data_IF_335660836233
#
_entry.id   IF_335660836233
#
_cell.length_a   1.000
_cell.length_b   1.000
_cell.length_c   1.000
_cell.angle_alpha   90.00
_cell.angle_beta   90.00
_cell.angle_gamma   90.00
#
_symmetry.space_group_name_H-M   'P 1'
#
loop_
_entity.id
_entity.type
_entity.pdbx_description
1 polymer ?
#
# COMPACT_ATOMS: atom_id res chain seq x y z
N UNK A 1 -75.02 -21.65 -63.21
CA UNK A 1 -74.76 -20.70 -61.89
C UNK A 1 -75.91 -20.93 -61.20
N UNK A 2 -76.82 -21.66 -60.72
CA UNK A 2 -77.88 -21.71 -59.82
C UNK A 2 -77.40 -23.01 -59.00
N UNK A 3 -76.90 -23.74 -58.66
CA UNK A 3 -76.40 -24.63 -58.48
C UNK A 3 -74.93 -24.33 -57.02
N UNK A 4 -73.82 -23.87 -57.27
CA UNK A 4 -73.09 -22.99 -56.49
C UNK A 4 -73.97 -22.59 -54.95
N UNK A 5 -75.18 -21.88 -55.87
CA UNK A 5 -75.92 -21.06 -54.43
C UNK A 5 -76.51 -22.18 -53.57
N UNK A 6 -77.20 -23.57 -54.12
CA UNK A 6 -78.01 -24.34 -53.20
C UNK A 6 -77.34 -25.11 -52.49
N UNK A 7 -75.83 -25.45 -52.82
CA UNK A 7 -74.64 -25.89 -52.24
C UNK A 7 -74.67 -25.30 -51.09
N UNK A 8 -74.40 -23.85 -51.18
CA UNK A 8 -73.82 -23.03 -49.65
C UNK A 8 -75.16 -22.92 -49.02
N UNK A 9 -76.34 -22.86 -49.63
CA UNK A 9 -77.67 -23.40 -48.40
C UNK A 9 -77.64 -24.40 -47.75
N UNK A 10 -77.59 -25.32 -48.06
CA UNK A 10 -77.80 -26.28 -48.03
C UNK A 10 -76.53 -27.65 -46.75
N UNK A 11 -75.55 -26.59 -46.82
CA UNK A 11 -74.35 -27.01 -46.15
C UNK A 11 -74.23 -26.10 -44.83
N UNK A 12 -74.84 -25.05 -44.50
CA UNK A 12 -74.73 -24.06 -43.53
C UNK A 12 -74.86 -24.23 -42.25
N UNK A 13 -75.04 -25.49 -41.87
CA UNK A 13 -75.12 -26.11 -40.52
C UNK A 13 -73.57 -26.46 -40.33
N UNK A 14 -73.01 -27.27 -41.48
CA UNK A 14 -71.90 -27.25 -41.10
C UNK A 14 -71.00 -26.27 -40.29
N UNK A 15 -71.23 -25.30 -40.87
CA UNK A 15 -70.40 -24.15 -39.40
C UNK A 15 -70.72 -24.51 -38.00
N UNK A 16 -72.15 -24.83 -37.58
CA UNK A 16 -72.06 -25.64 -36.56
C UNK A 16 -71.25 -26.81 -35.60
N UNK A 17 -71.38 -27.67 -36.64
CA UNK A 17 -70.63 -28.61 -36.70
C UNK A 17 -68.97 -28.69 -36.31
N UNK A 18 -68.39 -28.22 -37.63
CA UNK A 18 -67.31 -28.45 -37.65
C UNK A 18 -66.96 -26.90 -37.20
N UNK A 19 -67.44 -25.64 -36.75
CA UNK A 19 -67.30 -24.12 -36.85
C UNK A 19 -66.69 -24.30 -35.01
N UNK A 20 -67.22 -25.39 -33.89
CA UNK A 20 -66.54 -25.51 -32.99
C UNK A 20 -65.42 -26.24 -33.08
N UNK A 21 -65.32 -27.29 -33.70
CA UNK A 21 -63.73 -27.61 -33.98
C UNK A 21 -62.90 -27.29 -34.50
N UNK A 22 -62.88 -26.11 -35.15
CA UNK A 22 -62.04 -25.43 -35.97
C UNK A 22 -61.35 -24.62 -35.00
N UNK A 23 -62.73 -24.04 -34.16
CA UNK A 23 -62.26 -22.57 -33.51
C UNK A 23 -61.58 -23.11 -31.97
N UNK A 24 -62.00 -24.10 -31.49
CA UNK A 24 -61.73 -24.73 -30.36
C UNK A 24 -59.93 -25.28 -30.80
N UNK A 25 -59.19 -25.74 -31.51
CA UNK A 25 -57.95 -26.02 -31.92
C UNK A 25 -57.05 -24.08 -32.63
N UNK A 26 -58.20 -24.00 -33.00
CA UNK A 26 -57.47 -22.17 -32.87
C UNK A 26 -56.83 -21.84 -31.52
N UNK A 27 -57.99 -21.96 -30.85
CA UNK A 27 -57.95 -21.19 -29.18
C UNK A 27 -57.02 -22.28 -28.61
N UNK A 28 -56.59 -23.10 -28.53
CA UNK A 28 -55.66 -24.54 -28.45
C UNK A 28 -54.40 -23.79 -28.61
N UNK A 29 -54.01 -23.40 -29.91
CA UNK A 29 -52.74 -23.29 -30.47
C UNK A 29 -52.14 -21.63 -30.04
N UNK A 30 -53.60 -20.40 -30.19
CA UNK A 30 -53.14 -19.36 -29.17
C UNK A 30 -52.85 -19.79 -27.95
N UNK A 31 -53.32 -20.01 -27.02
CA UNK A 31 -53.41 -20.38 -25.87
C UNK A 31 -52.03 -21.03 -25.26
N UNK A 32 -51.40 -22.44 -26.08
CA UNK A 32 -50.42 -22.59 -26.18
C UNK A 32 -48.85 -21.72 -27.05
N UNK A 33 -48.97 -21.24 -27.61
CA UNK A 33 -48.23 -19.77 -28.12
C UNK A 33 -48.20 -18.91 -27.31
N UNK A 34 -49.34 -17.98 -26.39
CA UNK A 34 -49.09 -17.33 -25.66
C UNK A 34 -48.22 -17.98 -23.84
N UNK A 35 -48.22 -18.93 -24.05
CA UNK A 35 -47.82 -19.73 -22.65
C UNK A 35 -46.05 -20.03 -22.82
N UNK A 36 -45.55 -19.63 -24.27
CA UNK A 36 -44.43 -19.77 -25.10
C UNK A 36 -43.70 -18.30 -24.94
N UNK A 37 -44.65 -16.84 -25.03
CA UNK A 37 -44.57 -15.86 -25.07
C UNK A 37 -43.92 -15.27 -23.68
N UNK A 38 -44.86 -15.93 -22.57
CA UNK A 38 -45.02 -15.48 -21.44
C UNK A 38 -43.63 -16.36 -20.39
N UNK A 39 -43.21 -17.47 -20.65
CA UNK A 39 -41.82 -17.97 -20.56
C UNK A 39 -40.65 -17.40 -21.22
N UNK A 40 -41.20 -16.89 -22.50
CA UNK A 40 -39.84 -16.35 -23.11
C UNK A 40 -39.64 -15.20 -21.81
N UNK A 41 -40.44 -14.19 -21.66
CA UNK A 41 -39.90 -12.57 -21.16
C UNK A 41 -39.95 -13.02 -20.03
N UNK A 42 -40.51 -13.90 -19.02
CA UNK A 42 -40.20 -14.46 -17.56
C UNK A 42 -38.43 -14.61 -17.78
N UNK A 43 -37.56 -15.48 -18.55
CA UNK A 43 -36.39 -16.20 -18.93
C UNK A 43 -35.52 -14.99 -19.36
N UNK A 44 -36.44 -13.52 -20.03
CA UNK A 44 -35.29 -12.22 -20.75
C UNK A 44 -35.51 -11.62 -19.15
N UNK A 45 -36.53 -11.20 -18.38
CA UNK A 45 -36.59 -10.81 -17.29
C UNK A 45 -34.92 -11.21 -16.43
N UNK A 46 -35.21 -12.67 -16.27
CA UNK A 46 -34.28 -13.27 -15.22
C UNK A 46 -33.06 -12.87 -15.70
N UNK A 47 -32.84 -13.26 -16.95
CA UNK A 47 -31.47 -13.00 -17.40
C UNK A 47 -31.21 -11.50 -17.56
N UNK A 48 -31.72 -10.51 -17.41
CA UNK A 48 -31.88 -9.39 -17.35
C UNK A 48 -30.97 -8.66 -16.18
N UNK A 49 -32.33 -9.28 -15.05
CA UNK A 49 -32.07 -8.99 -13.17
C UNK A 49 -30.17 -9.82 -13.01
N UNK A 50 -30.07 -10.97 -13.67
CA UNK A 50 -28.87 -11.77 -13.45
C UNK A 50 -27.81 -10.76 -13.92
N UNK A 51 -27.74 -9.97 -14.68
CA UNK A 51 -26.95 -9.83 -15.87
C UNK A 51 -26.44 -8.39 -14.95
N UNK A 52 -27.60 -7.64 -14.84
CA UNK A 52 -27.52 -6.25 -13.64
C UNK A 52 -26.62 -6.80 -12.30
N UNK A 53 -27.41 -7.83 -11.76
CA UNK A 53 -26.56 -8.35 -10.39
C UNK A 53 -25.50 -8.41 -10.78
N UNK A 54 -25.15 -9.32 -11.54
CA UNK A 54 -23.60 -9.59 -12.02
C UNK A 54 -22.57 -8.07 -12.06
N UNK A 55 -22.98 -7.01 -13.05
CA UNK A 55 -22.85 -6.03 -13.63
C UNK A 55 -22.54 -5.05 -12.05
N UNK A 56 -22.88 -4.55 -10.93
CA UNK A 56 -23.37 -4.23 -9.87
C UNK A 56 -22.54 -5.01 -8.84
N UNK A 57 -22.12 -6.17 -9.01
CA UNK A 57 -21.00 -6.96 -7.95
C UNK A 57 -19.69 -6.89 -8.69
N UNK A 58 -19.51 -6.95 -9.82
CA UNK A 58 -18.59 -6.32 -10.58
C UNK A 58 -18.06 -4.64 -10.77
N UNK A 59 -19.02 -4.05 -10.48
CA UNK A 59 -18.67 -2.91 -9.90
C UNK A 59 -18.50 -2.16 -8.39
N UNK A 60 -19.09 -3.22 -7.73
CA UNK A 60 -18.50 -3.28 -6.12
C UNK A 60 -17.04 -3.79 -5.95
N UNK A 61 -16.60 -5.20 -6.60
CA UNK A 61 -15.28 -5.45 -6.73
C UNK A 61 -14.38 -4.45 -7.08
N UNK A 62 -14.60 -3.44 -8.40
CA UNK A 62 -13.59 -2.77 -8.45
C UNK A 62 -13.45 -1.64 -7.63
N UNK A 63 -14.32 -0.89 -7.10
CA UNK A 63 -15.01 0.28 -6.44
C UNK A 63 -13.79 -0.19 -5.00
N UNK A 64 -14.12 -1.52 -4.46
CA UNK A 64 -13.30 -2.05 -3.59
C UNK A 64 -11.74 -2.67 -3.78
N UNK A 65 -11.09 -2.59 -4.86
CA UNK A 65 -9.71 -3.23 -5.25
C UNK A 65 -9.18 -1.11 -5.65
N UNK A 66 -9.92 -0.37 -5.67
CA UNK A 66 -9.49 0.95 -5.70
C UNK A 66 -9.15 1.51 -4.22
N UNK A 67 -10.32 1.17 -3.16
CA UNK A 67 -10.04 1.48 -1.96
C UNK A 67 -8.71 1.02 -1.68
N UNK A 68 -8.54 -0.03 -2.01
CA UNK A 68 -7.51 -0.97 -1.49
C UNK A 68 -5.92 -0.36 -1.84
N UNK A 69 -6.13 -0.47 -3.16
CA UNK A 69 -4.64 0.47 -4.08
C UNK A 69 -4.44 1.83 -2.66
N UNK A 70 -5.36 2.70 -2.56
CA UNK A 70 -5.25 3.71 -2.33
C UNK A 70 -4.98 3.76 -0.73
N UNK A 71 -5.68 3.12 0.22
CA UNK A 71 -4.76 2.50 1.70
C UNK A 71 -3.50 2.37 1.43
N UNK A 72 -3.32 1.23 0.57
CA UNK A 72 -1.84 0.32 0.66
C UNK A 72 -0.93 1.68 0.15
N UNK A 73 -1.19 2.40 -1.13
CA UNK A 73 -0.33 3.69 -1.56
C UNK A 73 -0.38 4.73 -0.18
N UNK A 74 -1.09 5.10 0.50
CA UNK A 74 -0.81 5.66 1.81
C UNK A 74 -0.01 4.93 3.12
N UNK A 75 0.10 3.44 3.23
CA UNK A 75 0.59 3.29 4.05
C UNK A 75 2.13 2.98 3.62
N UNK A 76 2.46 2.96 2.21
CA UNK A 76 3.59 3.22 1.69
C UNK A 76 4.39 4.50 1.70
N UNK A 77 3.55 5.16 1.43
CA UNK A 77 4.17 6.58 1.54
C UNK A 77 4.31 6.84 2.90
N UNK A 78 3.69 6.44 4.16
CA UNK A 78 3.68 6.51 5.62
C UNK A 78 4.98 5.55 6.21
N UNK A 79 5.08 4.89 4.98
CA UNK A 79 6.47 3.42 5.40
C UNK A 79 7.91 4.74 4.88
N UNK A 80 7.52 5.21 3.59
CA UNK A 80 8.79 5.76 3.07
C UNK A 80 9.18 7.12 3.95
N UNK A 81 8.04 8.05 4.18
CA UNK A 81 7.86 9.25 5.01
C UNK A 81 9.23 8.95 6.51
N UNK A 82 9.03 7.72 7.11
CA UNK A 82 9.45 7.56 8.51
C UNK A 82 10.62 7.22 8.16
N UNK A 83 11.03 6.01 7.21
CA UNK A 83 12.65 5.75 6.70
C UNK A 83 13.14 6.96 6.11
N UNK A 84 12.41 8.10 5.84
CA UNK A 84 13.42 9.31 5.34
C UNK A 84 13.84 9.92 6.46
N UNK A 85 13.08 9.70 7.48
CA UNK A 85 13.39 10.71 9.17
C UNK A 85 14.56 9.79 9.49
N UNK A 86 14.31 8.52 9.61
CA UNK A 86 15.17 7.29 10.06
C UNK A 86 16.63 7.61 9.28
N UNK A 87 16.60 7.37 8.52
CA UNK A 87 17.90 7.66 6.96
C UNK A 87 18.25 8.94 7.71
N UNK A 88 18.19 9.94 8.10
CA UNK A 88 18.79 11.14 8.67
C UNK A 88 19.96 10.89 9.56
N UNK A 89 19.27 10.17 10.66
CA UNK A 89 20.19 9.68 11.83
C UNK A 89 21.26 8.57 11.43
N UNK A 90 20.72 8.00 10.27
CA UNK A 90 22.16 6.90 9.94
C UNK A 90 23.06 7.24 8.99
N UNK A 91 22.77 8.46 7.87
CA UNK A 91 23.55 9.00 6.69
C UNK A 91 23.97 10.47 7.28
N UNK A 92 23.60 10.94 8.24
CA UNK A 92 24.13 12.27 9.08
C UNK A 92 24.96 11.90 9.88
N UNK A 93 26.19 11.81 10.61
CA UNK A 93 27.13 11.75 11.70
C UNK A 93 26.32 12.81 12.60
N UNK A 94 26.89 14.26 12.54
CA UNK A 94 26.50 15.18 13.08
C UNK A 94 24.66 15.17 13.88
N UNK A 95 23.90 14.89 12.73
CA UNK A 95 22.69 14.41 13.55
C UNK A 95 22.31 13.65 14.53
N UNK A 96 23.37 12.28 14.07
CA UNK A 96 23.61 10.90 15.14
C UNK A 96 24.08 11.55 16.89
N UNK A 97 25.25 12.73 16.43
CA UNK A 97 25.55 12.61 17.84
C UNK A 97 25.20 14.00 18.86
N UNK A 98 24.12 14.24 18.32
CA UNK A 98 22.87 14.87 18.86
C UNK A 98 21.69 14.20 19.27
N UNK A 99 21.45 12.73 19.07
CA UNK A 99 20.57 11.92 19.18
C UNK A 99 21.31 10.41 19.43
N UNK A 100 22.43 10.43 20.16
CA UNK A 100 23.09 9.00 19.58
C UNK A 100 21.84 7.64 20.45
N UNK A 101 21.20 8.20 21.04
CA UNK A 101 20.20 7.15 22.15
C UNK A 101 19.37 6.44 20.96
N UNK A 102 19.16 7.07 19.71
CA UNK A 102 18.32 6.75 18.64
C UNK A 102 19.38 5.39 17.83
N UNK A 103 20.45 4.99 18.17
CA UNK A 103 21.40 4.29 18.02
C UNK A 103 21.57 2.94 18.76
N UNK A 104 21.18 3.30 19.58
CA UNK A 104 21.54 2.64 20.76
C UNK A 104 20.43 1.42 21.04
N UNK A 105 20.71 0.01 20.73
CA UNK A 105 19.89 -0.59 20.83
C UNK A 105 19.68 -1.33 22.65
N UNK A 106 20.49 -1.43 23.23
CA UNK A 106 20.08 -1.14 24.93
C UNK A 106 19.03 -0.61 25.09
N UNK A 107 18.84 0.63 24.37
CA UNK A 107 17.36 1.30 25.31
C UNK A 107 16.48 0.68 25.06
N UNK A 108 15.15 0.62 25.37
CA UNK A 108 14.17 -0.53 25.17
C UNK A 108 13.00 0.33 24.39
N UNK A 109 13.16 1.72 24.15
CA UNK A 109 12.26 2.17 22.96
C UNK A 109 12.89 2.21 21.70
N UNK A 110 14.31 2.84 21.79
CA UNK A 110 15.48 2.44 20.19
C UNK A 110 14.90 0.91 19.85
N UNK A 111 15.06 -0.03 20.49
CA UNK A 111 15.16 -1.72 20.34
C UNK A 111 13.45 -1.63 19.97
N UNK A 112 12.92 -1.22 20.38
CA UNK A 112 11.45 -1.56 19.93
C UNK A 112 10.88 -0.77 18.57
N UNK A 113 11.50 0.36 18.54
CA UNK A 113 11.45 1.10 17.22
C UNK A 113 12.15 0.19 15.92
N UNK A 114 12.97 -0.33 15.77
CA UNK A 114 13.66 -1.05 15.45
C UNK A 114 13.57 -2.91 15.30
N UNK A 115 12.21 -3.33 15.95
CA UNK A 115 11.66 -4.10 15.63
C UNK A 115 10.52 -4.53 14.96
N UNK A 116 9.87 -2.78 15.09
CA UNK A 116 8.38 -2.19 14.39
C UNK A 116 9.17 -2.13 12.96
N UNK A 117 9.95 -1.58 13.01
CA UNK A 117 11.05 -1.44 11.73
C UNK A 117 10.94 -2.57 10.95
N UNK A 118 11.49 -3.61 11.50
CA UNK A 118 11.55 -4.60 10.51
C UNK A 118 10.73 -5.77 10.51
N UNK A 119 9.46 -5.27 10.91
CA UNK A 119 8.21 -6.00 10.83
C UNK A 119 7.61 -5.21 9.91
N UNK A 120 7.62 -3.92 9.22
CA UNK A 120 6.68 -3.27 8.22
C UNK A 120 8.04 -3.88 7.85
N UNK A 121 9.25 -3.15 7.36
CA UNK A 121 9.76 -4.23 6.05
C UNK A 121 9.42 -5.15 5.43
N UNK A 122 9.50 -6.28 7.13
CA UNK A 122 8.98 -7.85 5.84
C UNK A 122 7.85 -7.64 5.30
N UNK A 123 6.96 -7.54 5.89
CA UNK A 123 5.16 -7.25 5.04
C UNK A 123 5.59 -6.27 3.99
N UNK A 124 6.54 -5.59 3.66
CA UNK A 124 6.66 -4.68 2.37
C UNK A 124 5.77 -5.38 1.20
N UNK A 125 5.17 -5.00 0.72
CA UNK A 125 5.18 -5.93 -0.94
C UNK A 125 6.11 -5.12 -2.10
N UNK A 126 6.76 -6.12 -2.58
CA UNK A 126 7.93 -5.80 -3.32
C UNK A 126 6.93 -4.83 -5.10
N UNK A 127 5.68 -5.34 -5.24
CA UNK A 127 4.77 -4.91 -5.82
C UNK A 127 3.41 -4.73 -5.13
N UNK A 128 2.92 -3.61 -5.31
CA UNK A 128 1.48 -2.90 -4.39
C UNK A 128 0.92 -3.99 -4.99
N UNK A 129 0.84 -4.35 -6.26
CA UNK A 129 -0.61 -5.24 -6.86
C UNK A 129 -0.87 -6.41 -6.61
N UNK A 130 0.38 -7.14 -6.09
CA UNK A 130 0.40 -8.34 -5.53
C UNK A 130 -0.23 -8.88 -4.65
N UNK A 131 -0.97 -6.90 -3.47
CA UNK A 131 -1.35 -7.34 -2.17
C UNK A 131 -2.94 -7.29 -2.62
N UNK A 132 -3.85 -6.73 -3.68
CA UNK A 132 -4.65 -6.37 -4.18
C UNK A 132 -5.68 -7.51 -3.96
N UNK A 133 -6.83 -7.70 -3.63
CA UNK A 133 -7.61 -8.65 -3.31
C UNK A 133 -7.32 -9.61 -1.58
N UNK A 134 -6.12 -9.22 -1.11
CA UNK A 134 -6.07 -10.18 -0.12
C UNK A 134 -5.82 -9.17 1.28
N UNK A 135 -7.21 -8.32 1.72
CA UNK A 135 -7.40 -7.73 2.84
C UNK A 135 -6.57 -8.20 3.98
N UNK A 136 -6.11 -9.38 4.25
CA UNK A 136 -5.80 -9.35 5.48
C UNK A 136 -4.06 -9.16 4.95
N UNK A 137 -3.30 -9.76 4.30
CA UNK A 137 -1.83 -9.09 3.79
C UNK A 137 -1.89 -7.84 4.55
N UNK A 138 -3.10 -6.82 3.54
CA UNK A 138 -2.96 -5.63 3.42
C UNK A 138 -3.17 -5.11 5.07
N UNK A 139 -4.27 -5.11 5.98
CA UNK A 139 -4.25 -4.80 6.83
C UNK A 139 -3.21 -5.48 7.89
N UNK A 140 -2.35 -6.39 7.99
CA UNK A 140 -0.83 -6.66 8.88
C UNK A 140 -0.31 -5.09 7.87
N UNK A 141 0.17 -5.28 6.94
CA UNK A 141 1.45 -3.98 6.39
C UNK A 141 0.68 -2.75 7.00
N UNK A 142 -0.66 -2.33 7.09
CA UNK A 142 -0.86 -0.92 7.93
C UNK A 142 -0.55 -0.82 8.89
N UNK A 143 -0.59 -1.83 9.62
CA UNK A 143 -1.04 -2.05 10.99
C UNK A 143 0.63 -2.04 11.46
N UNK A 144 1.17 -2.87 11.15
CA UNK A 144 2.90 -2.84 11.31
C UNK A 144 3.33 -1.29 10.90
N UNK A 145 3.20 -0.48 9.59
CA UNK A 145 3.54 1.02 9.82
C UNK A 145 3.00 1.98 10.41
N UNK A 146 1.86 1.60 11.10
CA UNK A 146 1.53 2.75 11.69
C UNK A 146 1.96 1.94 13.14
N UNK A 147 2.59 0.94 13.84
CA UNK A 147 2.91 0.61 14.55
C UNK A 147 4.82 1.16 14.71
N UNK A 148 4.95 1.05 13.43
CA UNK A 148 6.40 1.66 13.18
C UNK A 148 6.45 3.02 13.75
N UNK A 149 5.74 3.82 12.70
CA UNK A 149 5.47 4.99 13.01
C UNK A 149 5.45 5.82 14.37
N UNK A 150 4.60 5.27 15.08
CA UNK A 150 4.29 5.73 16.83
C UNK A 150 5.50 5.06 17.12
N UNK A 151 6.12 4.39 17.04
CA UNK A 151 7.39 3.38 17.91
C UNK A 151 8.46 4.28 17.40
N UNK A 152 8.80 4.83 16.16
CA UNK A 152 9.54 6.16 15.95
C UNK A 152 9.51 7.68 16.38
N UNK A 153 8.36 7.48 16.37
CA UNK A 153 8.00 9.01 17.26
C UNK A 153 8.40 8.77 18.77
N UNK A 154 7.95 8.24 19.39
CA UNK A 154 7.84 7.63 20.74
C UNK A 154 9.10 8.04 21.10
N UNK A 155 10.56 7.01 20.31
CA UNK A 155 11.99 7.09 20.63
C UNK A 155 12.52 8.36 20.12
N UNK A 156 12.30 9.10 18.85
CA UNK A 156 12.49 10.25 18.54
C UNK A 156 12.35 11.11 19.87
N UNK A 157 11.38 11.50 20.30
CA UNK A 157 10.97 12.77 20.83
C UNK A 157 11.46 12.25 22.70
N UNK A 158 11.59 11.13 22.74
CA UNK A 158 13.05 10.67 23.95
C UNK A 158 14.17 10.89 23.44
N UNK A 159 14.90 10.71 22.60
CA UNK A 159 16.12 10.87 22.29
C UNK A 159 16.61 12.28 22.35
N UNK A 160 15.54 13.68 21.51
CA UNK A 160 15.66 14.70 21.21
C UNK A 160 15.60 15.37 23.13
N UNK A 161 14.71 14.86 23.78
CA UNK A 161 14.75 15.18 24.86
C UNK A 161 15.89 14.81 26.44
N UNK A 162 16.51 13.46 26.03
CA UNK A 162 17.60 13.30 26.71
C UNK A 162 18.60 13.99 25.82
N UNK A 163 18.46 14.09 24.75
CA UNK A 163 20.35 14.52 23.60
C UNK A 163 21.35 13.60 24.57
N UNK A 164 22.34 14.18 24.64
CA UNK A 164 23.61 13.59 25.38
C UNK A 164 23.26 13.29 26.68
N UNK A 165 22.43 13.80 27.56
CA UNK A 165 22.47 13.22 28.91
C UNK A 165 22.89 12.33 29.78
N UNK A 166 22.70 11.72 28.78
CA UNK A 166 23.45 9.91 29.11
C UNK A 166 24.49 9.81 29.48
N UNK A 167 25.18 11.07 29.28
CA UNK A 167 26.86 10.95 29.03
C UNK A 167 27.55 11.44 30.15
N UNK A 168 28.28 11.41 30.85
CA UNK A 168 29.12 12.29 32.03
C UNK A 168 29.60 13.49 30.73
N UNK A 169 29.95 14.54 31.91
CA UNK A 169 30.29 15.89 31.25
C UNK A 169 31.19 15.74 30.42
N UNK A 170 32.72 15.05 30.67
CA UNK A 170 33.87 14.70 29.68
C UNK A 170 33.56 14.03 28.55
N UNK A 171 32.32 13.03 28.37
CA UNK A 171 32.22 12.05 27.40
C UNK A 171 31.78 13.32 26.42
N UNK A 172 30.55 14.32 27.30
CA UNK A 172 29.84 15.01 26.37
C UNK A 172 30.78 16.07 25.61
N UNK A 173 31.71 16.68 26.47
CA UNK A 173 32.67 17.55 25.36
C UNK A 173 33.48 16.71 24.48
N UNK A 174 33.76 15.49 24.89
CA UNK A 174 34.72 15.01 23.38
C UNK A 174 33.55 14.61 22.36
N UNK A 175 32.08 14.58 22.76
CA UNK A 175 31.15 14.21 21.75
C UNK A 175 30.70 15.08 21.07
N UNK A 176 31.06 16.64 21.49
CA UNK A 176 31.22 17.98 20.73
C UNK A 176 32.65 18.15 20.18
N UNK A 177 33.91 17.66 20.27
CA UNK A 177 34.87 18.02 19.71
C UNK A 177 34.76 16.64 18.25
N UNK A 178 34.38 15.65 18.84
CA UNK A 178 33.65 14.75 17.53
C UNK A 178 33.15 15.72 16.69
N UNK A 179 31.23 15.82 17.01
CA UNK A 179 30.89 16.57 16.14
C UNK A 179 31.47 17.58 15.05
N UNK A 180 32.66 18.91 15.55
CA UNK A 180 33.10 19.68 14.60
C UNK A 180 34.32 19.34 13.85
N UNK A 181 34.54 18.00 14.43
CA UNK A 181 36.01 17.10 13.58
C UNK A 181 34.97 16.75 12.12
N UNK A 182 33.83 16.16 12.53
CA UNK A 182 33.12 15.55 11.43
C UNK A 182 32.60 16.51 10.37
N UNK A 183 32.24 17.75 10.69
CA UNK A 183 31.40 18.98 10.11
C UNK A 183 33.25 18.71 8.94
N UNK A 184 33.97 19.65 9.73
CA UNK A 184 35.15 19.64 8.88
C UNK A 184 35.71 18.54 7.87
N UNK A 185 35.46 17.40 8.06
CA UNK A 185 35.57 16.21 7.51
C UNK A 185 34.68 16.99 6.51
N UNK A 186 33.68 16.70 6.56
CA UNK A 186 32.54 16.59 5.15
C UNK A 186 32.61 18.10 4.62
N UNK A 187 33.67 18.97 4.78
CA UNK A 187 33.63 20.31 4.94
C UNK A 187 33.95 20.90 2.74
N UNK A 188 33.41 21.30 2.04
CA UNK A 188 33.67 21.35 0.96
C UNK A 188 34.81 22.09 0.62
N UNK A 189 34.93 22.79 1.47
CA UNK A 189 35.86 24.45 1.47
C UNK A 189 37.04 23.59 1.63
N UNK A 190 37.23 22.81 2.42
CA UNK A 190 38.60 21.98 3.19
C UNK A 190 39.46 20.88 2.28
N UNK A 191 40.53 21.70 2.83
CA UNK A 191 41.47 20.41 1.84
C UNK A 191 41.43 19.18 1.86
N UNK A 192 41.88 18.23 1.38
CA UNK A 192 41.37 16.68 1.31
C UNK A 192 42.51 16.44 2.47
N UNK A 193 43.63 16.40 2.76
CA UNK A 193 44.41 16.46 3.98
C UNK A 193 43.57 16.37 5.69
N UNK A 194 43.13 17.85 5.24
CA UNK A 194 42.34 18.47 6.41
C UNK A 194 41.30 17.67 6.76
N UNK A 195 40.49 16.94 5.61
CA UNK A 195 39.56 16.20 5.63
C UNK A 195 39.60 14.71 6.34
N UNK A 196 40.49 13.99 6.12
CA UNK A 196 41.18 13.10 6.13
C UNK A 196 41.80 13.03 7.60
N UNK A 197 42.45 14.06 8.11
CA UNK A 197 42.63 14.43 9.34
C UNK A 197 42.00 14.98 10.70
N UNK A 198 40.74 15.36 9.83
CA UNK A 198 39.49 16.04 10.75
C UNK A 198 38.88 14.60 11.51
N UNK A 199 38.62 13.55 10.10
CA UNK A 199 37.94 12.02 10.40
C UNK A 199 38.48 11.27 11.37
N UNK A 200 40.19 11.05 10.95
CA UNK A 200 40.59 10.29 12.08
C UNK A 200 40.63 11.00 13.29
N UNK A 201 41.06 12.27 13.43
CA UNK A 201 40.26 12.90 14.82
C UNK A 201 39.03 12.26 15.59
N UNK A 202 38.31 12.88 14.51
CA UNK A 202 36.51 12.51 15.40
C UNK A 202 36.29 10.63 15.70
N UNK A 203 37.18 9.73 15.13
CA UNK A 203 37.08 8.94 14.98
C UNK A 203 37.75 8.03 16.72
N UNK A 204 38.58 8.85 17.06
CA UNK A 204 39.43 8.68 18.14
C UNK A 204 38.65 9.63 19.07
N UNK A 205 38.06 10.53 19.46
CA UNK A 205 37.12 11.33 20.24
C UNK A 205 35.64 9.94 20.66
N UNK A 206 34.99 9.38 19.28
CA UNK A 206 33.97 8.35 19.33
C UNK A 206 34.42 7.15 20.25
N UNK A 207 35.90 6.74 19.93
CA UNK A 207 36.72 5.54 20.41
C UNK A 207 35.87 5.30 22.34
N UNK A 208 34.91 4.08 22.00
CA UNK A 208 34.40 3.60 23.34
C UNK A 208 32.98 4.30 23.76
N UNK A 209 32.35 5.55 23.22
CA UNK A 209 31.50 6.03 23.49
C UNK A 209 30.36 5.68 22.18
N UNK A 210 30.57 5.89 20.90
CA UNK A 210 29.33 5.11 20.05
C UNK A 210 30.34 5.14 18.87
N UNK A 211 29.77 3.65 18.34
CA UNK A 211 30.40 3.62 16.89
C UNK A 211 28.81 4.10 16.07
N UNK A 212 30.08 5.35 14.75
CA UNK A 212 29.53 5.34 14.04
C UNK A 212 28.46 4.47 12.99
N UNK A 213 27.71 4.22 12.12
CA UNK A 213 27.08 3.48 11.50
C UNK A 213 27.65 3.29 9.54
N UNK A 214 27.76 2.06 9.29
CA UNK A 214 28.86 1.46 8.42
C UNK A 214 28.07 2.81 7.15
N UNK A 215 26.75 2.97 7.28
CA UNK A 215 26.39 3.87 5.89
C UNK A 215 26.80 5.13 6.21
N UNK A 216 26.99 5.66 7.38
CA UNK A 216 27.59 7.11 7.62
C UNK A 216 29.05 6.95 7.49
N UNK A 217 29.81 5.99 7.78
CA UNK A 217 31.01 6.22 7.36
C UNK A 217 31.05 5.75 5.98
N UNK A 218 31.07 4.88 5.20
CA UNK A 218 31.12 5.13 3.77
C UNK A 218 30.63 6.66 3.03
N UNK A 219 29.74 7.09 3.64
CA UNK A 219 29.45 8.36 2.78
C UNK A 219 30.70 9.54 3.09
N UNK A 220 31.18 9.30 4.36
CA UNK A 220 32.37 10.36 4.43
C UNK A 220 33.71 10.03 3.77
N UNK A 221 33.48 8.63 4.04
CA UNK A 221 34.87 7.87 3.14
C UNK A 221 35.07 8.37 1.55
N UNK A 222 33.63 8.10 0.85
CA UNK A 222 33.70 8.42 -0.64
C UNK A 222 33.96 10.02 -0.77
N UNK A 223 33.08 10.57 0.08
CA UNK A 223 33.25 11.82 0.07
C UNK A 223 34.71 13.10 -0.03
N UNK A 224 35.57 12.06 0.99
CA UNK A 224 36.80 12.59 1.09
C UNK A 224 37.86 11.87 -0.31
N UNK A 225 36.87 10.10 -0.54
CA UNK A 225 37.90 10.66 -1.54
C UNK A 225 38.14 10.63 -2.88
N UNK A 226 36.46 11.44 -3.01
CA UNK A 226 36.35 12.68 -4.55
C UNK A 226 36.89 13.71 -4.33
N UNK A 227 37.44 14.28 -2.82
CA UNK A 227 38.31 15.21 -2.97
C UNK A 227 39.50 15.31 -3.51
N UNK A 228 39.87 13.62 -3.44
CA UNK A 228 41.29 13.32 -3.55
C UNK A 228 41.75 13.01 -5.55
N UNK A 229 40.62 12.68 -5.74
CA UNK A 229 40.81 12.71 -7.22
C UNK A 229 40.09 13.57 -8.37
N UNK A 230 39.81 14.66 -7.36
CA UNK A 230 39.34 15.87 -8.15
C UNK A 230 40.20 17.01 -7.64
#
# INVERSE_FOLDING_TARGET
MHEAFQFLGNFWWLIFVFGGTIGGALKGVAVANERRIERRQERFRLKQETKVAIAQANAQHHADEETQRRELAKAIEQHDAVDARWFSYELDPVTLLDTPMMTDMREPLTADFHRAKYRADLLRPGNPETMIGNQQAQTEYREAVHTYSIAFEIAEAEAKRRRRSGFTLDEQERLVRAQRLLRLAMDDGATPQERQSAYRKAHKELDGLLVLPDRARAEIEHKIARAIGA
#
